data_IF_361464197423
#
_entry.id   IF_361464197423
#
_cell.length_a   1.000
_cell.length_b   1.000
_cell.length_c   1.000
_cell.angle_alpha   90.00
_cell.angle_beta   90.00
_cell.angle_gamma   90.00
#
_symmetry.space_group_name_H-M   'P 1'
#
loop_
_entity.id
_entity.type
_entity.pdbx_description
1 polymer ?
#
# COMPACT_ATOMS: atom_id res chain seq x y z
N UNK A 1 25.29 -5.34 20.19
CA UNK A 1 24.82 -3.75 20.17
C UNK A 1 23.78 -3.63 19.19
N UNK A 2 22.68 -3.75 19.41
CA UNK A 2 21.35 -3.40 18.85
C UNK A 2 20.14 -3.53 19.63
N UNK A 3 19.60 -2.87 20.15
CA UNK A 3 18.08 -2.42 20.80
C UNK A 3 18.02 -1.19 21.79
N UNK A 4 17.42 0.28 21.32
CA UNK A 4 17.31 0.78 22.12
C UNK A 4 16.37 1.95 20.91
N UNK A 5 15.39 1.21 20.72
CA UNK A 5 13.72 1.98 19.97
C UNK A 5 12.86 0.88 20.51
N UNK A 6 12.65 1.04 21.40
CA UNK A 6 10.65 1.34 21.97
C UNK A 6 10.67 2.35 23.07
N UNK A 7 11.13 3.59 23.44
CA UNK A 7 10.91 4.46 24.73
C UNK A 7 9.38 4.09 24.79
N UNK A 8 9.04 3.28 25.22
CA UNK A 8 7.92 2.83 26.01
C UNK A 8 7.57 3.95 27.14
N UNK A 9 7.12 5.14 27.23
CA UNK A 9 6.53 6.51 27.76
C UNK A 9 5.84 5.43 28.89
N UNK A 10 6.25 5.24 30.23
CA UNK A 10 5.67 5.05 31.67
C UNK A 10 4.72 5.90 31.79
N UNK A 11 3.60 6.07 31.47
CA UNK A 11 2.94 6.24 31.42
C UNK A 11 1.50 5.23 31.50
N UNK A 12 0.57 5.03 31.93
CA UNK A 12 -0.80 4.42 31.89
C UNK A 12 -0.94 4.34 30.13
N UNK A 13 -0.77 3.35 29.52
CA UNK A 13 -1.22 3.89 27.98
C UNK A 13 -3.01 3.37 27.54
N UNK A 14 -3.55 2.25 28.70
CA UNK A 14 -4.77 2.17 28.88
C UNK A 14 -5.69 3.08 29.70
N UNK A 15 -5.52 3.95 29.53
CA UNK A 15 -6.06 5.28 30.32
C UNK A 15 -7.43 5.41 29.47
N UNK A 16 -8.88 5.38 29.65
CA UNK A 16 -10.01 5.69 28.84
C UNK A 16 -9.70 6.93 28.29
N UNK A 17 -8.94 8.04 28.48
CA UNK A 17 -8.86 9.08 27.54
C UNK A 17 -7.76 8.58 26.39
N UNK A 18 -7.03 8.22 26.09
CA UNK A 18 -6.15 7.56 25.36
C UNK A 18 -6.99 6.87 24.60
N UNK A 19 -7.54 5.63 25.20
CA UNK A 19 -7.95 4.58 24.00
C UNK A 19 -9.18 5.04 23.49
N UNK A 20 -9.89 6.13 24.15
CA UNK A 20 -11.16 6.97 22.99
C UNK A 20 -10.54 7.74 21.72
N UNK A 21 -9.25 8.60 22.36
CA UNK A 21 -8.59 9.66 21.13
C UNK A 21 -8.28 8.47 20.19
N UNK A 22 -7.42 7.40 20.48
CA UNK A 22 -6.82 6.35 19.20
C UNK A 22 -8.33 5.69 18.41
N UNK A 23 -9.49 5.59 19.43
CA UNK A 23 -10.11 5.27 18.77
C UNK A 23 -11.03 6.39 17.66
N UNK A 24 -10.61 7.38 18.09
CA UNK A 24 -12.01 8.44 17.25
C UNK A 24 -10.93 8.70 16.08
N UNK A 25 -9.19 8.51 16.17
CA UNK A 25 -8.52 8.53 15.15
C UNK A 25 -8.68 7.90 14.13
N UNK A 26 -9.34 6.16 14.49
CA UNK A 26 -9.01 5.01 13.75
C UNK A 26 -10.16 5.37 12.73
N UNK A 27 -11.33 5.68 13.55
CA UNK A 27 -12.55 6.05 12.96
C UNK A 27 -12.56 7.58 12.10
N UNK A 28 -11.75 8.27 11.86
CA UNK A 28 -11.36 9.44 11.68
C UNK A 28 -12.45 10.14 12.00
N UNK A 29 -12.96 10.29 13.32
CA UNK A 29 -13.90 11.51 13.53
C UNK A 29 -13.41 12.45 14.81
N UNK A 30 -13.45 13.39 14.79
CA UNK A 30 -13.15 14.83 15.92
C UNK A 30 -13.49 14.43 17.49
N UNK A 31 -15.44 14.24 17.48
CA UNK A 31 -16.25 14.64 18.26
C UNK A 31 -16.69 13.23 19.05
N UNK A 32 -16.26 13.55 20.62
CA UNK A 32 -16.95 12.54 21.43
C UNK A 32 -18.30 12.01 20.88
N UNK A 33 -19.35 13.10 20.52
CA UNK A 33 -20.70 12.57 20.49
C UNK A 33 -20.62 11.86 19.22
N UNK A 34 -19.66 11.81 18.37
CA UNK A 34 -19.83 10.90 17.41
C UNK A 34 -19.39 9.53 17.47
N UNK A 35 -18.25 9.20 18.30
CA UNK A 35 -17.62 7.86 18.48
C UNK A 35 -18.91 7.14 19.44
N UNK A 36 -19.15 8.43 20.61
CA UNK A 36 -20.83 7.25 21.39
C UNK A 36 -21.68 6.85 20.21
N UNK A 37 -22.18 7.49 19.27
CA UNK A 37 -22.97 7.12 17.99
C UNK A 37 -22.79 5.88 17.69
N UNK A 38 -20.96 5.71 17.45
CA UNK A 38 -21.00 4.49 16.59
C UNK A 38 -20.63 3.64 17.51
N UNK A 39 -20.27 3.39 18.34
CA UNK A 39 -20.48 2.40 19.67
C UNK A 39 -21.92 2.24 19.96
N UNK A 40 -22.71 2.71 19.90
CA UNK A 40 -24.10 2.93 20.24
C UNK A 40 -24.32 3.09 21.83
N UNK A 41 -23.61 4.01 22.34
CA UNK A 41 -23.47 4.00 23.94
C UNK A 41 -23.87 6.25 23.84
N UNK A 42 -25.09 5.86 25.08
CA UNK A 42 -25.09 7.65 25.43
C UNK A 42 -23.61 8.83 25.39
N UNK A 43 -23.73 9.93 24.60
CA UNK A 43 -22.97 10.76 24.97
C UNK A 43 -22.46 10.90 26.67
N UNK A 44 -23.27 10.83 27.32
CA UNK A 44 -22.56 10.70 28.90
C UNK A 44 -22.02 9.41 29.72
N UNK A 45 -21.91 8.43 28.41
CA UNK A 45 -21.24 7.27 28.76
C UNK A 45 -19.97 7.34 28.85
N UNK A 46 -19.84 7.85 27.69
CA UNK A 46 -18.21 8.07 27.12
C UNK A 46 -17.39 9.29 28.10
N UNK A 47 -18.24 10.45 28.32
CA UNK A 47 -17.76 11.12 29.55
C UNK A 47 -17.28 10.49 31.20
N UNK A 48 -17.85 9.62 31.29
CA UNK A 48 -18.08 9.24 32.41
C UNK A 48 -16.70 8.14 32.80
N UNK A 49 -16.94 7.28 31.37
CA UNK A 49 -15.41 6.52 31.26
C UNK A 49 -14.54 7.41 31.32
N UNK A 50 -14.08 8.25 30.46
CA UNK A 50 -12.86 9.47 30.89
C UNK A 50 -12.30 9.49 32.66
N UNK A 51 -13.87 10.68 33.27
CA UNK A 51 -13.49 11.02 34.86
C UNK A 51 -13.15 9.97 35.32
N UNK A 52 -13.68 8.23 35.26
CA UNK A 52 -14.05 7.22 35.81
C UNK A 52 -12.51 6.57 35.66
N UNK A 53 -11.45 6.63 34.67
CA UNK A 53 -10.55 6.05 34.05
C UNK A 53 -11.46 4.52 33.56
N UNK A 54 -12.28 4.30 33.27
CA UNK A 54 -13.15 2.70 32.87
C UNK A 54 -13.42 2.72 32.18
N UNK A 55 -13.60 1.76 30.88
CA UNK A 55 -13.88 1.48 29.53
C UNK A 55 -14.93 0.35 30.13
N UNK A 56 -15.73 0.07 28.82
CA UNK A 56 -16.47 -0.94 28.78
C UNK A 56 -15.56 -2.25 27.31
N UNK A 57 -14.48 -2.79 28.45
CA UNK A 57 -13.76 -3.64 27.41
C UNK A 57 -14.06 -4.22 26.49
N UNK A 58 -15.10 -4.89 26.39
CA UNK A 58 -15.94 -5.73 25.71
C UNK A 58 -16.36 -5.36 24.56
N UNK A 59 -17.20 -4.13 24.84
CA UNK A 59 -17.64 -3.36 23.71
C UNK A 59 -16.55 -3.04 22.73
N UNK A 60 -15.31 -2.26 23.30
CA UNK A 60 -14.17 -1.89 22.08
C UNK A 60 -13.65 -2.98 21.62
N UNK A 61 -13.85 -4.08 22.10
CA UNK A 61 -12.60 -5.14 21.74
C UNK A 61 -14.11 -5.42 20.13
N UNK A 62 -15.24 -5.79 20.73
CA UNK A 62 -15.91 -5.79 19.78
C UNK A 62 -16.06 -4.76 18.37
N UNK A 63 -16.19 -3.82 18.95
CA UNK A 63 -16.04 -2.36 17.53
C UNK A 63 -15.15 -2.69 16.53
N UNK A 64 -13.47 -2.90 17.38
CA UNK A 64 -12.48 -3.22 17.25
C UNK A 64 -12.50 -3.81 15.91
N UNK A 65 -12.83 -5.66 16.06
CA UNK A 65 -13.09 -6.73 15.86
C UNK A 65 -14.07 -6.56 14.24
N UNK A 66 -14.59 -5.99 14.58
CA UNK A 66 -15.71 -5.27 13.17
C UNK A 66 -15.43 -4.60 12.43
N UNK A 67 -14.53 -3.74 12.77
CA UNK A 67 -14.26 -2.82 11.84
C UNK A 67 -12.76 -2.56 11.96
N UNK A 68 -11.93 -3.94 12.08
CA UNK A 68 -10.80 -4.41 11.35
C UNK A 68 -9.27 -3.37 12.18
N UNK A 69 -9.74 -2.69 13.02
CA UNK A 69 -8.69 -1.52 13.91
C UNK A 69 -7.30 -2.53 14.76
N UNK A 70 -6.09 -2.50 14.76
CA UNK A 70 -5.53 -3.44 15.64
C UNK A 70 -5.40 -2.76 16.95
N UNK A 71 -5.91 -3.90 18.01
CA UNK A 71 -6.12 -3.53 19.32
C UNK A 71 -4.84 -3.13 20.05
N UNK A 72 -3.51 -3.50 19.49
CA UNK A 72 -2.04 -3.37 19.69
C UNK A 72 -2.16 -1.51 19.66
N UNK A 73 -2.42 -0.90 18.93
CA UNK A 73 -2.80 0.36 18.62
C UNK A 73 -3.76 0.89 19.40
N UNK A 74 -4.68 0.44 19.95
CA UNK A 74 -5.47 1.09 20.23
C UNK A 74 -5.74 1.18 21.89
N UNK A 75 -4.97 -0.02 22.48
CA UNK A 75 -4.98 -0.08 23.97
C UNK A 75 -3.44 0.16 24.52
N UNK A 76 -2.16 0.41 23.54
CA UNK A 76 -0.77 0.51 23.82
C UNK A 76 -0.26 1.25 22.83
N UNK A 77 -1.08 1.71 21.77
CA UNK A 77 -0.34 2.90 21.16
C UNK A 77 0.72 2.53 20.15
N UNK A 78 0.98 1.50 20.23
CA UNK A 78 1.89 0.83 19.36
C UNK A 78 1.62 0.85 18.03
N UNK A 79 2.33 1.38 17.04
CA UNK A 79 1.61 0.74 15.60
C UNK A 79 1.97 0.02 14.79
N UNK A 80 1.58 -0.63 14.20
CA UNK A 80 1.43 -2.11 13.82
C UNK A 80 3.02 -1.84 13.33
N UNK A 81 3.85 -2.89 13.52
CA UNK A 81 5.36 -2.76 12.76
C UNK A 81 4.85 -2.80 11.22
N UNK A 82 4.06 -3.40 10.86
CA UNK A 82 3.51 -3.35 9.16
C UNK A 82 3.62 -1.85 8.55
N UNK A 83 3.19 -1.15 9.04
CA UNK A 83 3.39 0.12 8.69
C UNK A 83 4.75 0.58 7.94
N UNK A 84 5.73 0.19 9.09
CA UNK A 84 7.07 0.59 8.16
C UNK A 84 7.95 -0.63 7.76
N UNK A 85 7.11 -2.14 7.50
CA UNK A 85 7.55 -2.51 6.55
C UNK A 85 7.20 -2.49 5.40
N UNK A 86 5.92 -2.15 5.47
CA UNK A 86 5.31 -1.73 3.92
C UNK A 86 6.27 -0.69 3.39
N UNK A 87 6.88 1.11 3.74
CA UNK A 87 7.54 2.07 3.48
C UNK A 87 8.63 1.36 3.47
N UNK A 88 9.03 0.37 4.17
CA UNK A 88 10.62 -0.21 3.62
C UNK A 88 10.18 -1.12 2.31
N UNK A 89 9.56 -1.83 1.82
CA UNK A 89 9.10 -2.47 0.73
C UNK A 89 9.09 -1.82 -0.43
N UNK A 90 8.43 -0.49 -0.20
CA UNK A 90 7.91 0.76 -1.30
C UNK A 90 9.32 0.95 -1.49
N UNK A 91 10.17 1.61 -1.19
CA UNK A 91 11.56 1.74 -0.90
C UNK A 91 12.52 1.00 -1.50
N UNK A 92 12.49 -0.22 -1.33
CA UNK A 92 12.90 -1.23 -1.57
C UNK A 92 12.86 -1.79 -2.90
N UNK A 93 11.28 -1.74 -3.37
CA UNK A 93 10.82 -1.93 -5.00
C UNK A 93 11.42 -0.82 -5.21
N UNK A 94 11.42 0.38 -4.84
CA UNK A 94 11.54 1.58 -5.89
C UNK A 94 13.22 1.50 -6.56
N UNK A 95 14.08 1.02 -5.23
CA UNK A 95 15.45 0.90 -5.50
C UNK A 95 15.45 -0.21 -6.94
N UNK A 96 15.41 -1.30 -6.25
CA UNK A 96 14.92 -2.72 -7.37
C UNK A 96 14.96 -2.29 -9.07
N UNK A 97 13.26 -1.49 -9.47
CA UNK A 97 13.51 -1.29 -10.11
C UNK A 97 14.52 -0.14 -10.90
N UNK A 98 14.26 0.98 -10.46
CA UNK A 98 15.50 1.82 -10.37
C UNK A 98 17.18 1.17 -11.39
N UNK A 99 17.43 0.36 -10.52
CA UNK A 99 18.54 -0.41 -10.97
C UNK A 99 18.28 -1.10 -12.45
N UNK A 100 16.85 -1.45 -12.51
CA UNK A 100 17.00 -2.19 -13.99
C UNK A 100 16.05 -1.11 -15.40
N UNK A 101 15.94 0.18 -14.39
CA UNK A 101 15.49 0.93 -15.81
C UNK A 101 16.12 1.17 -16.51
N UNK A 102 17.76 1.05 -16.78
CA UNK A 102 18.17 1.51 -18.23
C UNK A 102 18.47 0.17 -18.84
N UNK A 103 18.58 -0.96 -18.57
CA UNK A 103 18.58 -2.33 -18.66
C UNK A 103 17.06 -2.55 -19.68
N UNK A 104 15.95 -2.34 -19.40
CA UNK A 104 15.00 -2.85 -19.27
C UNK A 104 14.69 -1.63 -20.75
N UNK A 105 15.02 0.12 -21.11
CA UNK A 105 15.36 0.62 -22.44
C UNK A 105 15.83 0.50 -23.22
N UNK A 106 16.73 -0.49 -22.83
CA UNK A 106 17.96 -0.88 -23.53
C UNK A 106 17.47 -1.94 -24.38
N UNK A 107 17.01 -2.97 -24.22
CA UNK A 107 15.72 -4.47 -24.13
C UNK A 107 15.07 -3.93 -25.29
N UNK A 108 14.16 -2.61 -24.54
CA UNK A 108 13.18 -2.17 -25.80
C UNK A 108 13.70 -1.36 -27.06
N UNK A 109 14.30 -0.93 -26.54
CA UNK A 109 15.22 -0.68 -27.98
C UNK A 109 16.24 -1.41 -29.15
N UNK A 110 16.52 -2.44 -28.59
CA UNK A 110 17.18 -3.81 -29.75
C UNK A 110 15.76 -4.45 -29.50
N UNK A 111 14.48 -4.61 -29.18
CA UNK A 111 13.44 -5.01 -29.72
C UNK A 111 12.87 -4.32 -30.82
N UNK A 112 13.26 -3.31 -30.71
CA UNK A 112 12.62 -2.21 -32.07
C UNK A 112 13.37 -2.23 -33.34
N UNK A 113 14.83 -2.40 -33.02
CA UNK A 113 15.65 -2.07 -34.18
C UNK A 113 15.32 -3.61 -34.92
N UNK A 114 15.29 -5.00 -33.78
CA UNK A 114 15.06 -5.99 -34.79
C UNK A 114 13.63 -6.52 -35.86
N UNK A 115 12.49 -5.99 -34.70
CA UNK A 115 10.93 -5.89 -35.44
C UNK A 115 11.76 -4.91 -36.95
N UNK A 116 12.37 -3.70 -36.82
CA UNK A 116 12.35 -2.76 -38.32
C UNK A 116 13.23 -3.58 -39.07
N UNK A 117 14.13 -4.42 -38.87
CA UNK A 117 15.25 -5.13 -39.37
C UNK A 117 14.35 -6.41 -40.48
N UNK A 118 13.16 -6.67 -39.58
CA UNK A 118 12.59 -8.16 -40.17
C UNK A 118 11.80 -7.29 -41.31
N UNK A 119 10.92 -6.30 -40.94
CA UNK A 119 10.39 -5.88 -42.15
C UNK A 119 11.00 -5.20 -43.52
N UNK A 120 12.12 -4.81 -43.26
CA UNK A 120 13.34 -4.67 -44.32
C UNK A 120 13.51 -5.76 -45.18
N UNK A 121 13.87 -7.22 -44.62
CA UNK A 121 13.99 -8.26 -45.06
C UNK A 121 12.58 -8.78 -45.83
N UNK A 122 11.35 -8.58 -45.47
CA UNK A 122 10.47 -9.17 -45.87
C UNK A 122 10.01 -8.19 -47.11
N UNK A 123 10.16 -6.95 -47.02
CA UNK A 123 10.00 -6.40 -47.86
C UNK A 123 11.22 -6.47 -49.64
N UNK A 124 12.40 -7.05 -49.59
CA UNK A 124 13.25 -7.47 -50.31
C UNK A 124 13.19 -8.57 -50.90
N UNK A 125 13.05 -9.70 -49.84
CA UNK A 125 12.20 -10.70 -50.81
C UNK A 125 10.91 -10.58 -51.52
N UNK A 126 10.09 -9.43 -51.11
CA UNK A 126 8.75 -9.58 -51.91
C UNK A 126 8.98 -8.99 -53.31
N UNK A 127 9.85 -8.02 -53.19
CA UNK A 127 10.71 -7.18 -54.97
C UNK A 127 11.25 -8.58 -55.42
N UNK A 128 12.11 -8.93 -54.99
CA UNK A 128 12.87 -10.44 -55.56
C UNK A 128 11.77 -11.43 -56.64
N UNK A 129 10.81 -12.12 -55.55
CA UNK A 129 9.50 -12.23 -56.57
C UNK A 129 8.87 -12.00 -57.60
N UNK A 130 8.80 -10.61 -57.19
CA UNK A 130 8.32 -9.63 -58.39
C UNK A 130 9.28 -9.86 -59.46
N UNK A 131 10.33 -9.36 -59.41
CA UNK A 131 11.32 -9.16 -60.43
C UNK A 131 11.37 -10.76 -61.01
N UNK A 132 11.34 -12.15 -60.52
CA UNK A 132 11.61 -13.05 -60.73
C UNK A 132 10.10 -13.38 -62.11
N UNK A 133 8.62 -13.08 -61.35
CA UNK A 133 7.58 -13.33 -62.30
C UNK A 133 7.99 -12.42 -63.30
N UNK A 134 8.37 -10.97 -63.20
CA UNK A 134 8.28 -10.00 -64.99
C UNK A 134 9.57 -11.15 -65.74
N UNK A 135 10.44 -11.46 -64.99
CA UNK A 135 11.30 -11.83 -66.03
C UNK A 135 10.83 -13.53 -66.89
N UNK A 136 10.38 -14.01 -66.25
CA UNK A 136 9.08 -15.16 -67.08
C UNK A 136 8.06 -14.56 -68.32
N UNK A 137 7.78 -13.72 -68.21
CA UNK A 137 6.27 -13.10 -68.86
C UNK A 137 7.26 -12.35 -69.94
N UNK A 138 8.54 -11.71 -70.01
CA UNK A 138 8.72 -10.93 -70.96
C UNK A 138 9.75 -11.94 -72.25
N UNK A 139 10.07 -13.31 -71.88
CA UNK A 139 10.88 -14.09 -72.14
C UNK A 139 9.74 -15.19 -73.62
N UNK A 140 8.07 -14.73 -73.63
CA UNK A 140 7.33 -15.14 -74.16
C UNK A 140 7.06 -14.47 -75.76
#
# INVERSE_FOLDING_TARGET
MYTQIVNFPNKNTQNATLIISRLKDLANIKRDLQLAQLLEVRPTTLSTWKKRDSIDYRLIIDFCNAKGFDLNFVFFGVEPINSHIEDLAQLLIGKVKGQFEKEISDIKGYQADLVNNLDKLKTKEAIEIAKKKVAKVTKK
#
